data_IF_885232873104
#
_entry.id   IF_885232873104
#
_cell.length_a   1.000
_cell.length_b   1.000
_cell.length_c   1.000
_cell.angle_alpha   90.00
_cell.angle_beta   90.00
_cell.angle_gamma   90.00
#
_symmetry.space_group_name_H-M   'P 1'
#
loop_
_entity.id
_entity.type
_entity.pdbx_description
1 polymer ?
#
# COMPACT_ATOMS: atom_id res chain seq x y z
N UNK A 1 -5.56 2.09 26.18
CA UNK A 1 -4.13 1.30 26.17
C UNK A 1 -3.78 0.93 24.83
N UNK A 2 -4.39 0.43 24.37
CA UNK A 2 -4.08 -0.82 22.79
C UNK A 2 -3.68 0.41 21.65
N UNK A 3 -3.82 1.89 21.39
CA UNK A 3 -3.02 2.87 20.57
C UNK A 3 -1.44 2.75 20.84
N UNK A 4 -0.73 2.50 21.75
CA UNK A 4 0.50 2.74 21.50
C UNK A 4 1.27 1.27 21.72
N UNK A 5 0.67 0.22 22.41
CA UNK A 5 1.33 -1.06 22.46
C UNK A 5 0.78 -2.18 21.23
N UNK A 6 -0.88 -2.01 20.89
CA UNK A 6 -0.34 -2.68 19.33
C UNK A 6 -0.60 -2.74 18.07
N UNK A 7 -0.84 -1.32 18.25
CA UNK A 7 -0.74 -0.37 16.44
C UNK A 7 0.71 0.05 16.26
N UNK A 8 1.79 0.44 17.21
CA UNK A 8 3.23 0.96 17.34
C UNK A 8 4.13 0.20 17.83
N UNK A 9 3.98 -1.13 18.34
CA UNK A 9 4.75 -1.90 18.90
C UNK A 9 5.92 -1.45 19.95
N UNK A 10 5.40 -0.63 20.31
CA UNK A 10 6.21 0.50 21.35
C UNK A 10 6.61 -0.06 22.79
N UNK A 11 8.21 -0.57 23.47
CA UNK A 11 7.74 -0.93 24.53
C UNK A 11 7.27 0.60 25.43
N UNK A 12 6.55 0.32 26.82
CA UNK A 12 6.10 1.14 27.37
C UNK A 12 6.65 2.22 27.58
N UNK A 13 8.34 2.03 27.78
CA UNK A 13 9.34 3.00 27.82
C UNK A 13 9.42 4.65 27.46
N UNK A 14 9.08 3.23 25.86
CA UNK A 14 9.63 4.85 24.35
C UNK A 14 8.60 5.10 24.27
N UNK A 15 7.20 4.10 24.28
CA UNK A 15 5.86 5.31 24.52
C UNK A 15 5.49 6.30 25.33
N UNK A 16 6.25 6.18 26.52
CA UNK A 16 6.17 7.57 27.50
C UNK A 16 7.38 8.45 27.47
N UNK A 17 8.36 8.16 26.95
CA UNK A 17 9.32 9.18 26.63
C UNK A 17 8.78 9.51 25.41
N UNK A 18 7.98 9.60 23.98
CA UNK A 18 8.02 10.40 23.12
C UNK A 18 7.48 11.58 23.50
N UNK A 19 7.34 12.95 22.83
CA UNK A 19 7.07 13.67 22.77
C UNK A 19 5.64 14.02 22.17
N UNK A 20 4.54 14.92 22.23
CA UNK A 20 3.33 14.81 21.73
C UNK A 20 3.68 14.55 19.75
N UNK A 21 4.72 15.39 19.36
CA UNK A 21 4.98 15.82 18.13
C UNK A 21 5.18 14.41 17.41
N UNK A 22 6.28 13.47 18.40
CA UNK A 22 6.77 12.06 17.76
C UNK A 22 5.25 11.39 18.06
N UNK A 23 4.50 11.55 18.49
CA UNK A 23 3.26 10.57 18.94
C UNK A 23 3.00 11.21 17.58
N UNK A 24 2.62 11.86 17.12
CA UNK A 24 1.39 12.83 15.96
C UNK A 24 2.28 12.08 14.62
N UNK A 25 3.69 12.00 14.54
CA UNK A 25 4.00 11.50 13.34
C UNK A 25 4.21 9.82 13.45
N UNK A 26 4.42 9.01 14.52
CA UNK A 26 4.24 7.87 14.58
C UNK A 26 2.86 7.52 13.87
N UNK A 27 1.83 8.43 14.58
CA UNK A 27 0.13 7.54 14.11
C UNK A 27 0.06 8.14 13.08
N UNK A 28 1.18 9.10 11.96
CA UNK A 28 0.51 9.27 10.61
C UNK A 28 0.51 8.30 9.70
N UNK A 29 0.92 7.14 10.02
CA UNK A 29 0.89 6.28 9.10
C UNK A 29 -0.20 5.40 9.36
N UNK A 30 -1.12 5.64 10.52
CA UNK A 30 -2.45 4.83 10.38
C UNK A 30 -3.26 5.51 9.82
N UNK A 31 -3.65 7.18 10.42
CA UNK A 31 -4.30 7.60 9.75
C UNK A 31 -4.10 8.54 8.16
N UNK A 32 -3.17 7.82 7.23
CA UNK A 32 -3.60 7.86 6.11
C UNK A 32 -5.05 6.60 5.77
N UNK A 33 -6.08 7.51 5.30
CA UNK A 33 -6.63 7.09 4.76
C UNK A 33 -6.14 6.79 3.63
N UNK A 34 -5.11 5.69 3.50
CA UNK A 34 -4.46 5.38 1.92
C UNK A 34 -5.74 5.47 0.86
N UNK A 35 -5.18 5.86 -0.19
CA UNK A 35 -6.20 6.06 -1.03
C UNK A 35 -6.83 4.44 -1.44
N UNK A 36 -8.26 4.26 -1.59
CA UNK A 36 -8.90 3.37 -1.43
C UNK A 36 -7.76 2.26 -2.11
N UNK A 37 -7.92 1.04 -1.81
CA UNK A 37 -6.94 -0.24 -2.16
C UNK A 37 -7.64 -0.18 -4.26
N UNK A 38 -6.50 -0.26 -4.90
CA UNK A 38 -7.37 0.26 -6.49
C UNK A 38 -8.25 -1.39 -6.63
N UNK A 39 -9.30 -0.73 -7.04
CA UNK A 39 -10.20 -1.67 -7.38
C UNK A 39 -9.68 -2.71 -8.33
N UNK A 40 -10.95 -3.56 -8.97
CA UNK A 40 -10.53 -4.45 -9.60
C UNK A 40 -11.05 -3.82 -11.34
N UNK A 41 -11.69 -2.93 -11.40
CA UNK A 41 -11.62 -2.48 -12.28
C UNK A 41 -10.93 -1.02 -12.78
N UNK A 42 -9.76 -0.48 -11.39
CA UNK A 42 -8.81 -0.10 -12.45
C UNK A 42 -7.32 -0.56 -12.09
N UNK A 43 -7.49 -2.27 -11.79
CA UNK A 43 -6.50 -2.93 -12.60
C UNK A 43 -6.55 -3.24 -13.56
N UNK A 44 -8.01 -3.76 -14.15
CA UNK A 44 -8.32 -4.16 -15.51
C UNK A 44 -8.04 -3.09 -16.10
N UNK A 45 -8.59 -1.67 -16.17
CA UNK A 45 -7.80 -0.39 -16.47
C UNK A 45 -6.46 -0.35 -16.99
N UNK A 46 -5.30 -0.43 -16.08
CA UNK A 46 -3.98 -0.50 -16.00
C UNK A 46 -3.77 -1.78 -17.45
N UNK A 47 -4.33 -3.34 -17.17
CA UNK A 47 -3.67 -4.40 -17.90
C UNK A 47 -4.33 -3.87 -19.18
N UNK A 48 -5.44 -3.34 -19.60
CA UNK A 48 -5.41 -2.56 -21.10
C UNK A 48 -4.34 -1.51 -21.46
N UNK A 49 -3.96 -0.73 -20.65
CA UNK A 49 -3.42 0.51 -21.07
C UNK A 49 -1.80 0.13 -21.13
N UNK A 50 -1.37 -1.42 -20.76
CA UNK A 50 -0.18 -1.51 -19.81
C UNK A 50 -0.09 -3.09 -20.96
N UNK A 51 -0.41 -3.58 -21.79
CA UNK A 51 -0.32 -5.05 -21.80
C UNK A 51 0.75 -6.28 -22.28
N UNK A 52 0.93 -6.82 -21.11
CA UNK A 52 2.02 -8.00 -20.93
C UNK A 52 2.92 -8.41 -22.13
N UNK A 53 2.49 -8.63 -23.05
CA UNK A 53 2.39 -9.26 -24.67
C UNK A 53 2.24 -8.06 -25.32
N UNK A 54 3.73 -7.80 -26.28
CA UNK A 54 3.34 -7.23 -27.01
C UNK A 54 2.59 -7.86 -28.32
N UNK A 55 1.44 -6.57 -28.99
CA UNK A 55 0.45 -6.72 -30.00
C UNK A 55 0.77 -7.50 -31.31
N UNK A 56 2.19 -7.47 -31.78
CA UNK A 56 2.61 -8.38 -32.41
C UNK A 56 2.92 -9.69 -32.62
N UNK A 57 2.83 -10.10 -31.12
CA UNK A 57 3.40 -11.37 -30.74
C UNK A 57 2.40 -12.81 -30.75
N UNK A 58 0.55 -12.12 -30.79
CA UNK A 58 -0.81 -12.57 -30.66
C UNK A 58 -0.60 -13.67 -31.41
N UNK A 59 0.09 -13.24 -33.19
CA UNK A 59 -0.55 -14.63 -34.22
C UNK A 59 1.16 -15.38 -33.80
N UNK A 60 2.04 -15.06 -33.67
CA UNK A 60 3.19 -15.37 -33.90
C UNK A 60 3.66 -17.07 -33.07
N UNK A 61 2.59 -17.96 -32.75
CA UNK A 61 2.54 -19.20 -32.51
C UNK A 61 1.79 -19.70 -33.68
N UNK A 62 1.33 -19.50 -34.72
CA UNK A 62 0.52 -19.99 -35.63
C UNK A 62 1.44 -20.04 -36.69
N UNK A 63 2.69 -19.76 -36.43
CA UNK A 63 4.01 -20.09 -37.37
C UNK A 63 4.25 -21.44 -38.21
N UNK A 64 4.22 -22.50 -37.10
CA UNK A 64 4.41 -23.53 -37.30
C UNK A 64 3.66 -24.61 -37.42
#
# INVERSE_FOLDING_TARGET
MAMGFGLLRLSPETFWAMTPREFERAMSVFTRNGDEAPRRADLAALMRAFPDIPHNEENAWLKT
#
